data_IF_950079983556
#
_entry.id   IF_950079983556
#
_cell.length_a   1.000
_cell.length_b   1.000
_cell.length_c   1.000
_cell.angle_alpha   90.00
_cell.angle_beta   90.00
_cell.angle_gamma   90.00
#
_symmetry.space_group_name_H-M   'P 1'
#
loop_
_entity.id
_entity.type
_entity.pdbx_description
1 polymer ?
#
# COMPACT_ATOMS: atom_id res chain seq x y z
N UNK A 1 7.12 1.53 -14.27
CA UNK A 1 6.79 0.49 -15.47
C UNK A 1 7.33 1.46 -16.84
N UNK A 2 8.33 1.19 -17.47
CA UNK A 2 8.86 1.73 -18.73
C UNK A 2 8.73 0.46 -19.96
N UNK A 3 7.58 0.65 -20.49
CA UNK A 3 7.28 -0.48 -21.43
C UNK A 3 7.42 0.97 -22.97
N UNK A 4 8.32 0.89 -23.63
CA UNK A 4 8.16 1.26 -24.99
C UNK A 4 7.19 1.13 -25.84
N UNK A 5 6.78 2.24 -26.31
CA UNK A 5 5.61 2.21 -27.54
C UNK A 5 6.40 1.14 -28.32
N UNK A 6 7.35 1.29 -28.93
CA UNK A 6 7.92 0.65 -29.67
C UNK A 6 7.50 -0.97 -30.05
N UNK A 7 7.71 -1.24 -28.50
CA UNK A 7 7.79 -2.87 -28.17
C UNK A 7 6.46 -3.53 -28.27
N UNK A 8 5.36 -2.49 -27.89
CA UNK A 8 4.05 -2.63 -27.81
C UNK A 8 3.45 -2.79 -29.18
N UNK A 9 4.07 -1.82 -30.58
CA UNK A 9 3.92 -1.98 -31.93
C UNK A 9 4.09 -2.87 -32.67
N UNK A 10 5.50 -3.74 -31.80
CA UNK A 10 6.39 -4.69 -32.38
C UNK A 10 5.17 -6.03 -32.05
N UNK A 11 4.52 -6.24 -31.21
CA UNK A 11 4.21 -7.27 -30.50
C UNK A 11 2.69 -6.96 -31.24
N UNK A 12 1.99 -6.13 -31.46
CA UNK A 12 0.50 -6.42 -32.38
C UNK A 12 0.92 -6.62 -33.54
N UNK A 13 2.05 -6.43 -34.34
CA UNK A 13 2.64 -7.00 -35.12
C UNK A 13 2.99 -8.49 -35.89
N UNK A 14 3.01 -8.97 -34.51
CA UNK A 14 3.21 -11.04 -33.91
C UNK A 14 4.78 -10.70 -34.07
N UNK A 15 5.53 -10.18 -33.75
CA UNK A 15 6.76 -10.46 -32.73
C UNK A 15 7.03 -11.50 -31.84
N UNK A 16 7.75 -12.23 -31.31
CA UNK A 16 7.13 -12.71 -30.06
C UNK A 16 8.05 -12.42 -28.89
N UNK A 17 9.17 -12.14 -29.34
CA UNK A 17 10.48 -11.04 -28.54
C UNK A 17 9.65 -9.63 -27.95
N UNK A 18 8.78 -9.57 -28.50
CA UNK A 18 8.39 -7.87 -28.03
C UNK A 18 7.18 -8.03 -27.33
N UNK A 19 6.02 -9.55 -27.67
CA UNK A 19 5.51 -9.79 -26.81
C UNK A 19 6.19 -10.40 -25.40
N UNK A 20 6.95 -11.25 -25.34
CA UNK A 20 7.52 -11.90 -24.25
C UNK A 20 8.06 -10.20 -23.51
N UNK A 21 8.99 -9.48 -23.66
CA UNK A 21 9.34 -8.51 -23.13
C UNK A 21 8.41 -7.67 -22.73
N UNK A 22 6.73 -7.39 -23.27
CA UNK A 22 5.63 -6.60 -22.97
C UNK A 22 5.12 -7.39 -21.47
N UNK A 23 4.93 -8.76 -21.44
CA UNK A 23 4.87 -9.39 -20.82
C UNK A 23 5.15 -9.92 -19.52
N UNK A 24 6.81 -9.96 -19.47
CA UNK A 24 7.19 -9.76 -18.30
C UNK A 24 7.79 -8.54 -17.63
N UNK A 25 7.54 -7.04 -18.05
CA UNK A 25 7.51 -5.96 -16.97
C UNK A 25 6.02 -5.88 -16.56
N UNK A 26 4.58 -6.61 -17.33
CA UNK A 26 3.28 -6.41 -16.26
C UNK A 26 3.20 -7.40 -15.57
N UNK A 27 3.98 -8.81 -15.49
CA UNK A 27 3.52 -10.24 -14.67
C UNK A 27 3.70 -9.59 -13.01
N UNK A 28 4.74 -8.91 -13.00
CA UNK A 28 4.92 -8.61 -11.68
C UNK A 28 3.51 -7.57 -10.94
N UNK A 29 3.66 -6.20 -11.42
CA UNK A 29 2.75 -5.34 -11.35
C UNK A 29 1.30 -6.01 -11.16
N UNK A 30 0.77 -6.52 -12.28
CA UNK A 30 -0.46 -7.27 -12.21
C UNK A 30 -0.75 -8.07 -11.18
N UNK A 31 0.93 -9.15 -10.61
CA UNK A 31 0.75 -10.20 -9.66
C UNK A 31 0.27 -9.23 -8.36
N UNK A 32 0.70 -8.13 -8.29
CA UNK A 32 0.59 -7.26 -7.09
C UNK A 32 -0.38 -7.07 -6.43
N UNK A 33 -1.45 -6.29 -7.70
CA UNK A 33 -2.40 -5.99 -7.39
C UNK A 33 -3.45 -6.91 -7.20
N UNK A 34 -2.83 -7.80 -7.92
CA UNK A 34 -4.17 -9.30 -7.33
C UNK A 34 -3.85 -9.99 -6.08
N UNK A 35 -3.05 -9.62 -5.55
CA UNK A 35 -2.62 -9.91 -4.13
C UNK A 35 -2.60 -9.31 -3.54
N UNK A 36 -3.22 -8.09 -3.45
CA UNK A 36 -3.76 -6.79 -2.83
C UNK A 36 -5.02 -6.82 -2.66
N UNK A 37 -5.77 -7.10 -3.56
CA UNK A 37 -6.66 -7.59 -3.92
C UNK A 37 -7.75 -8.76 -3.69
N UNK A 38 -6.93 -9.77 -3.77
CA UNK A 38 -7.57 -10.88 -3.15
C UNK A 38 -7.10 -11.67 -1.95
N UNK A 39 -5.78 -11.04 -1.53
CA UNK A 39 -5.55 -11.38 -0.35
C UNK A 39 -4.98 -12.79 -0.38
N UNK A 40 -4.87 -13.54 -1.21
CA UNK A 40 -3.82 -14.97 -1.05
C UNK A 40 -3.24 -15.22 -2.47
N UNK A 41 -2.22 -15.65 -2.43
CA UNK A 41 -1.01 -16.16 -3.41
C UNK A 41 -1.70 -16.59 -4.54
N UNK A 42 -2.43 -18.08 -4.43
CA UNK A 42 -2.83 -18.72 -4.69
C UNK A 42 -3.97 -18.13 -5.74
N UNK A 43 -4.86 -17.61 -5.17
CA UNK A 43 -5.87 -16.70 -5.79
C UNK A 43 -5.38 -15.95 -6.94
N UNK A 44 -4.30 -15.04 -6.37
CA UNK A 44 -3.63 -14.10 -7.16
C UNK A 44 -2.69 -14.67 -8.44
N UNK A 45 -2.17 -15.61 -8.08
CA UNK A 45 -1.32 -16.37 -9.63
C UNK A 45 -2.85 -17.01 -9.93
N UNK A 46 -3.53 -17.03 -10.36
CA UNK A 46 -4.59 -17.65 -10.89
C UNK A 46 -5.22 -16.44 -11.94
N UNK A 47 -6.08 -15.47 -11.09
CA UNK A 47 -6.04 -13.98 -11.83
C UNK A 47 -5.07 -13.49 -12.68
N UNK A 48 -3.86 -13.50 -12.13
CA UNK A 48 -2.78 -12.46 -12.99
C UNK A 48 -2.53 -13.78 -13.94
N UNK A 49 -2.72 -14.92 -13.96
CA UNK A 49 -2.25 -15.43 -15.40
C UNK A 49 -3.83 -14.91 -16.16
N UNK A 50 -4.88 -15.15 -15.73
CA UNK A 50 -6.59 -14.93 -16.23
C UNK A 50 -6.35 -13.57 -17.43
N UNK A 51 -5.43 -12.65 -16.31
CA UNK A 51 -5.21 -11.07 -16.79
C UNK A 51 -4.59 -10.90 -17.44
N UNK A 52 -3.47 -11.66 -17.85
CA UNK A 52 -2.49 -11.71 -19.21
C UNK A 52 -2.98 -12.16 -20.14
N UNK A 53 -3.30 -13.34 -20.08
CA UNK A 53 -4.44 -14.14 -21.06
C UNK A 53 -5.23 -13.21 -21.48
N UNK A 54 -5.93 -12.18 -21.01
CA UNK A 54 -7.15 -11.34 -21.81
C UNK A 54 -5.90 -9.90 -22.19
N UNK A 55 -4.80 -9.87 -21.89
CA UNK A 55 -3.82 -8.93 -22.48
C UNK A 55 -3.35 -9.02 -23.64
N UNK A 56 -3.09 -10.47 -24.00
CA UNK A 56 -2.49 -10.98 -25.16
C UNK A 56 -3.35 -10.90 -26.13
N UNK A 57 -4.47 -11.09 -25.66
CA UNK A 57 -5.77 -11.54 -26.69
C UNK A 57 -6.00 -10.68 -26.93
N UNK A 58 -6.53 -9.61 -26.52
CA UNK A 58 -7.17 -7.98 -26.80
C UNK A 58 -5.71 -7.05 -27.25
N UNK A 59 -4.91 -7.61 -27.31
CA UNK A 59 -3.24 -6.31 -27.20
C UNK A 59 -3.64 -5.99 -28.92
N UNK A 60 -4.30 -6.34 -29.98
CA UNK A 60 -4.56 -5.46 -31.45
C UNK A 60 -5.29 -4.60 -31.20
N UNK A 61 -6.23 -4.23 -29.86
CA UNK A 61 -7.53 -3.46 -29.61
C UNK A 61 -6.86 -2.20 -29.16
N UNK A 62 -5.44 -2.53 -28.34
CA UNK A 62 -4.75 -1.42 -27.85
C UNK A 62 -4.48 0.12 -29.11
N UNK A 63 -5.19 1.41 -28.85
CA UNK A 63 -5.02 2.22 -30.16
C UNK A 63 -3.88 3.33 -29.26
N UNK A 64 -3.09 3.06 -28.11
CA UNK A 64 -1.89 4.02 -27.85
C UNK A 64 -2.84 5.41 -27.24
N UNK A 65 -4.04 5.32 -27.24
CA UNK A 65 -4.88 6.71 -26.59
C UNK A 65 -4.25 7.16 -24.89
N UNK A 66 -3.92 6.05 -23.87
CA UNK A 66 -3.55 6.30 -23.25
C UNK A 66 -1.48 5.60 -22.90
N UNK A 67 -1.01 5.58 -21.38
CA UNK A 67 -0.26 4.65 -21.69
C UNK A 67 -0.48 3.27 -21.56
N UNK A 68 0.40 2.18 -22.17
CA UNK A 68 -0.13 0.67 -22.22
C UNK A 68 -0.18 0.31 -20.48
N UNK A 69 1.05 0.64 -19.64
CA UNK A 69 0.36 0.25 -18.60
C UNK A 69 -1.09 0.77 -18.00
N UNK A 70 -1.27 1.84 -18.35
CA UNK A 70 -2.98 2.28 -17.93
C UNK A 70 -4.06 1.05 -18.56
N UNK A 71 -3.57 0.75 -19.92
CA UNK A 71 -4.63 -0.18 -20.46
C UNK A 71 -4.56 -1.67 -19.94
N UNK A 72 -3.35 -1.71 -19.41
CA UNK A 72 -3.53 -3.28 -19.13
C UNK A 72 -4.07 -3.10 -17.58
N UNK A 73 -3.65 -2.08 -17.24
CA UNK A 73 -4.94 -1.56 -15.54
C UNK A 73 -6.28 -2.09 -15.57
N UNK A 74 -6.54 -1.18 -16.62
CA UNK A 74 -8.03 -1.00 -17.01
C UNK A 74 -8.78 -2.78 -17.25
N UNK A 75 -7.74 -3.63 -18.15
CA UNK A 75 -8.32 -5.02 -18.19
C UNK A 75 -8.01 -5.66 -16.41
N UNK A 76 -7.29 -5.06 -15.57
CA UNK A 76 -6.97 -5.99 -14.35
C UNK A 76 -7.96 -5.58 -13.44
N UNK A 77 -8.20 -4.40 -13.60
CA UNK A 77 -9.37 -3.82 -12.59
C UNK A 77 -10.66 -4.26 -12.63
N UNK A 78 -10.74 -4.41 -14.41
CA UNK A 78 -12.43 -5.18 -14.46
C UNK A 78 -12.26 -6.62 -14.04
N UNK A 79 -11.40 -6.92 -14.70
CA UNK A 79 -10.70 -8.92 -13.89
C UNK A 79 -11.34 -9.02 -12.09
N UNK A 80 -10.61 -8.77 -11.61
CA UNK A 80 -10.70 -8.22 -9.98
C UNK A 80 -11.66 -7.65 -9.25
N UNK A 81 -12.11 -6.41 -10.04
CA UNK A 81 -13.13 -6.34 -9.14
C UNK A 81 -14.55 -7.25 -8.94
N UNK A 82 -14.83 -8.15 -9.70
CA UNK A 82 -15.80 -9.25 -9.68
C UNK A 82 -15.01 -10.89 -9.43
N UNK A 83 -14.27 -10.51 -8.98
CA UNK A 83 -13.16 -11.90 -8.48
C UNK A 83 -13.56 -12.05 -6.72
N UNK A 84 -13.76 -12.78 -6.11
CA UNK A 84 -14.54 -13.12 -5.14
C UNK A 84 -13.11 -13.85 -4.22
N UNK A 85 -12.60 -13.11 -3.52
CA UNK A 85 -12.03 -14.24 -2.76
C UNK A 85 -12.55 -15.62 -1.91
N UNK A 86 -12.33 -17.08 -1.92
CA UNK A 86 -12.81 -17.79 -2.35
C UNK A 86 -13.37 -18.00 -0.78
N UNK A 87 -12.40 -17.79 0.53
CA UNK A 87 -12.46 -17.94 1.49
C UNK A 87 -13.68 -16.38 2.55
N UNK A 88 -13.15 -15.88 1.84
CA UNK A 88 -13.70 -14.26 2.20
C UNK A 88 -15.34 -14.21 1.63
N UNK A 89 -15.45 -15.18 0.58
CA UNK A 89 -17.00 -15.42 0.13
C UNK A 89 -18.06 -15.91 1.17
N UNK A 90 -17.52 -16.90 2.22
CA UNK A 90 -18.20 -17.74 3.18
C UNK A 90 -17.72 -16.91 4.80
N UNK A 91 -16.45 -15.83 4.39
CA UNK A 91 -16.15 -15.35 5.76
C UNK A 91 -15.96 -14.13 5.51
N UNK A 92 -17.05 -12.99 5.42
CA UNK A 92 -16.62 -11.51 5.25
C UNK A 92 -15.97 -11.17 6.09
N UNK A 93 -14.81 -10.37 5.58
CA UNK A 93 -14.13 -9.47 6.81
C UNK A 93 -14.71 -8.22 6.81
N UNK A 94 -14.67 -7.47 8.25
CA UNK A 94 -15.04 -6.14 8.01
C UNK A 94 -13.76 -5.66 9.59
N UNK A 95 -14.12 -4.38 9.35
CA UNK A 95 -12.76 -3.87 10.49
C UNK A 95 -13.25 -4.08 11.77
N UNK A 96 -14.99 -4.11 11.93
CA UNK A 96 -15.02 -4.49 13.52
C UNK A 96 -14.59 -5.98 14.16
N UNK A 97 -14.84 -6.60 12.99
CA UNK A 97 -14.81 -8.14 13.13
C UNK A 97 -13.12 -8.45 13.36
N UNK A 98 -12.29 -7.78 12.47
CA UNK A 98 -10.96 -7.63 12.82
C UNK A 98 -10.56 -7.00 14.31
N UNK A 99 -10.83 -5.74 14.63
CA UNK A 99 -10.78 -5.26 15.69
C UNK A 99 -11.50 -6.16 17.13
N UNK A 100 -12.31 -6.49 16.97
CA UNK A 100 -12.74 -7.73 17.49
C UNK A 100 -11.73 -8.65 17.98
N UNK A 101 -11.02 -9.44 16.81
CA UNK A 101 -10.25 -10.35 17.11
C UNK A 101 -8.99 -9.57 18.13
N UNK A 102 -8.56 -8.43 17.79
CA UNK A 102 -7.35 -7.93 18.36
C UNK A 102 -7.63 -7.98 19.80
N UNK A 103 -8.94 -7.27 20.25
CA UNK A 103 -9.45 -7.64 21.88
C UNK A 103 -9.78 -8.58 22.33
N UNK A 104 -10.06 -9.99 21.53
CA UNK A 104 -9.84 -10.85 22.12
C UNK A 104 -8.25 -11.68 22.43
N UNK A 105 -7.62 -10.95 21.39
CA UNK A 105 -5.91 -11.62 21.56
C UNK A 105 -5.38 -10.95 22.30
N UNK A 106 -5.55 -9.82 22.97
CA UNK A 106 -5.49 -8.43 24.48
C UNK A 106 -5.79 -9.58 25.43
N UNK A 107 -7.44 -9.86 25.63
CA UNK A 107 -7.90 -11.03 26.53
C UNK A 107 -6.85 -11.72 26.82
N UNK A 108 -6.50 -12.68 25.89
CA UNK A 108 -5.92 -13.91 25.70
C UNK A 108 -4.08 -13.98 26.68
N UNK A 109 -4.32 -15.02 27.40
CA UNK A 109 -2.98 -15.39 28.12
C UNK A 109 -2.04 -16.34 27.56
N UNK A 110 -1.55 -16.18 26.23
CA UNK A 110 -0.51 -16.56 25.60
C UNK A 110 0.72 -16.26 26.09
N UNK A 111 1.89 -16.96 25.98
CA UNK A 111 3.24 -16.73 25.60
C UNK A 111 3.36 -18.26 25.65
N UNK A 112 4.11 -18.84 24.40
CA UNK A 112 5.21 -19.83 24.08
C UNK A 112 5.88 -19.98 22.86
N UNK A 113 7.08 -19.36 22.79
CA UNK A 113 7.66 -19.49 21.16
C UNK A 113 8.98 -19.32 21.70
N UNK A 114 10.09 -19.06 21.30
CA UNK A 114 11.26 -18.82 21.36
C UNK A 114 11.75 -18.05 20.68
N UNK A 115 12.45 -16.66 21.35
CA UNK A 115 12.57 -15.35 20.43
C UNK A 115 13.26 -15.07 19.47
N UNK A 116 13.66 -15.75 19.03
CA UNK A 116 14.37 -16.27 17.23
C UNK A 116 13.18 -16.54 16.74
N UNK A 117 12.64 -17.41 16.53
CA UNK A 117 11.45 -17.67 15.37
C UNK A 117 10.53 -16.81 15.49
N UNK A 118 10.19 -15.74 16.77
CA UNK A 118 9.03 -14.74 16.53
C UNK A 118 9.43 -13.55 15.95
N UNK A 119 10.80 -13.48 15.38
CA UNK A 119 11.24 -12.19 14.75
C UNK A 119 10.56 -12.72 12.99
N UNK A 120 10.70 -13.50 12.47
CA UNK A 120 10.48 -14.35 11.37
C UNK A 120 9.12 -14.22 10.92
N UNK A 121 8.39 -14.99 12.16
CA UNK A 121 6.59 -14.94 11.89
C UNK A 121 6.35 -12.98 12.01
N UNK A 122 6.66 -12.17 13.14
CA UNK A 122 6.45 -11.17 12.98
C UNK A 122 6.34 -10.39 11.83
N UNK A 123 7.39 -10.69 11.61
CA UNK A 123 7.32 -9.47 9.62
C UNK A 123 6.76 -10.53 8.66
N UNK A 124 6.22 -11.81 8.99
CA UNK A 124 5.24 -12.54 8.25
C UNK A 124 3.61 -11.77 8.72
N UNK A 125 3.45 -12.05 9.84
CA UNK A 125 2.36 -11.54 10.49
C UNK A 125 2.04 -10.08 9.94
N UNK A 126 2.82 -9.03 9.84
CA UNK A 126 3.04 -7.62 8.94
C UNK A 126 2.57 -7.40 7.90
N UNK A 127 3.17 -8.78 7.40
CA UNK A 127 2.62 -8.62 5.45
C UNK A 127 0.93 -9.52 5.28
N UNK A 128 0.71 -10.21 6.13
CA UNK A 128 -0.39 -10.81 6.02
C UNK A 128 -1.14 -9.82 6.49
N UNK A 129 -1.55 -9.35 7.74
CA UNK A 129 -2.21 -8.59 8.15
C UNK A 129 -2.33 -7.19 7.51
N UNK A 130 -1.34 -6.47 6.59
CA UNK A 130 -1.81 -5.78 5.89
C UNK A 130 -2.50 -6.08 4.91
N UNK A 131 -2.16 -7.03 4.05
CA UNK A 131 -3.23 -7.72 2.96
C UNK A 131 -4.55 -7.99 3.10
N UNK A 132 -4.98 -8.94 4.81
CA UNK A 132 -5.72 -9.16 5.07
C UNK A 132 -6.90 -7.71 5.66
N UNK A 133 -5.66 -6.62 6.24
CA UNK A 133 -6.63 -5.79 6.60
C UNK A 133 -7.26 -4.77 5.15
N UNK A 134 -6.91 -4.95 3.88
CA UNK A 134 -7.57 -4.61 2.63
C UNK A 134 -8.39 -4.78 2.25
N UNK A 135 -8.78 -6.68 3.49
CA UNK A 135 -9.76 -6.84 2.74
C UNK A 135 -11.16 -6.85 3.36
N UNK A 136 -10.80 -6.03 4.70
CA UNK A 136 -12.17 -5.45 5.50
C UNK A 136 -12.69 -3.81 4.39
N UNK A 137 -11.89 -3.85 3.56
CA UNK A 137 -12.61 -2.83 2.62
C UNK A 137 -13.58 -3.36 1.52
N UNK A 138 -14.61 -2.98 1.16
CA UNK A 138 -15.37 -3.68 -0.09
C UNK A 138 -14.86 -3.15 -1.27
N UNK A 139 -14.84 -4.31 -1.81
CA UNK A 139 -13.82 -4.67 -3.36
C UNK A 139 -13.70 -3.58 -4.03
N UNK A 140 -14.88 -2.59 -4.46
CA UNK A 140 -14.38 -1.21 -5.08
C UNK A 140 -13.50 0.07 -4.00
N UNK A 141 -13.91 0.10 -2.58
CA UNK A 141 -12.82 0.64 -2.08
C UNK A 141 -11.74 0.75 -1.32
N UNK A 142 -11.70 -0.90 -1.98
CA UNK A 142 -10.07 -1.98 -1.77
C UNK A 142 -9.09 -1.03 -3.05
N UNK A 143 -10.17 -1.16 -4.26
CA UNK A 143 -9.32 -0.97 -4.89
C UNK A 143 -8.79 0.70 -5.70
N UNK A 144 -9.91 1.64 -5.07
CA UNK A 144 -9.27 2.92 -5.23
C UNK A 144 -8.20 3.03 -4.54
N UNK A 145 -8.30 2.42 -3.11
CA UNK A 145 -7.51 2.44 -1.90
C UNK A 145 -5.94 1.91 -2.67
N UNK A 146 -6.00 0.86 -3.25
CA UNK A 146 -4.83 0.22 -3.46
C UNK A 146 -3.89 1.39 -4.83
N UNK A 147 -4.84 1.20 -5.58
CA UNK A 147 -4.04 2.70 -6.81
C UNK A 147 -3.91 3.34 -6.48
N UNK A 148 -4.65 4.18 -5.69
CA UNK A 148 -4.50 6.01 -5.33
C UNK A 148 -3.45 5.58 -3.77
N UNK A 149 -3.27 4.80 -2.98
CA UNK A 149 -2.19 4.78 -1.61
C UNK A 149 -1.06 3.83 -2.36
N UNK A 150 -0.88 2.74 -3.17
CA UNK A 150 0.02 2.14 -3.51
C UNK A 150 0.64 1.85 -4.78
N UNK A 151 -0.14 2.27 -5.67
CA UNK A 151 0.61 2.26 -6.75
C UNK A 151 0.52 4.11 -7.40
N UNK A 152 0.44 4.69 -6.55
CA UNK A 152 0.57 6.56 -6.70
C UNK A 152 -0.21 6.69 -7.47
N UNK A 153 -1.50 6.64 -8.17
CA UNK A 153 -2.60 6.58 -9.18
C UNK A 153 -3.18 7.84 -8.59
N UNK A 154 -2.76 9.18 -9.37
CA UNK A 154 -3.75 10.40 -9.65
C UNK A 154 -4.87 10.36 -10.25
N UNK A 155 -6.03 11.23 -9.49
CA UNK A 155 -7.61 11.10 -9.83
C UNK A 155 -7.76 10.71 -11.34
N UNK A 156 -6.81 11.59 -11.87
CA UNK A 156 -7.54 11.45 -13.55
C UNK A 156 -7.01 10.24 -13.97
N UNK A 157 -5.94 9.53 -13.83
CA UNK A 157 -5.23 7.74 -14.21
C UNK A 157 -6.36 7.14 -13.38
N UNK A 158 -7.12 7.50 -11.95
CA UNK A 158 -7.85 7.22 -11.80
C UNK A 158 -9.29 6.96 -12.12
N UNK A 159 -9.41 8.28 -12.86
CA UNK A 159 -10.86 8.08 -13.73
C UNK A 159 -10.62 7.29 -14.99
N UNK A 160 -9.71 7.35 -15.13
CA UNK A 160 -8.99 6.28 -16.69
C UNK A 160 -9.31 4.96 -16.04
N UNK A 161 -9.01 4.64 -15.26
CA UNK A 161 -8.84 3.07 -14.90
C UNK A 161 -9.92 2.98 -14.36
N UNK A 162 -10.79 3.37 -13.39
CA UNK A 162 -11.95 3.06 -12.67
C UNK A 162 -13.11 3.20 -13.37
N UNK A 163 -13.30 4.18 -14.77
CA UNK A 163 -14.48 4.81 -15.11
C UNK A 163 -15.29 5.68 -13.89
N UNK A 164 -14.97 6.05 -12.95
CA UNK A 164 -15.21 6.80 -12.82
C UNK A 164 -14.45 8.40 -12.59
N UNK A 165 -15.81 9.67 -12.44
CA UNK A 165 -15.18 11.28 -12.52
C UNK A 165 -13.64 11.19 -11.53
N UNK A 166 -12.82 11.83 -11.75
CA UNK A 166 -12.17 11.67 -11.12
C UNK A 166 -12.01 12.69 -9.75
N UNK A 167 -13.67 13.47 -9.19
CA UNK A 167 -13.95 14.30 -7.95
C UNK A 167 -14.19 12.63 -7.18
N UNK A 168 -15.45 11.89 -7.97
CA UNK A 168 -15.40 10.75 -7.06
C UNK A 168 -14.40 9.59 -6.63
N UNK A 169 -13.44 9.15 -7.90
CA UNK A 169 -11.83 8.79 -7.12
C UNK A 169 -11.55 9.18 -6.25
N UNK A 170 -11.35 10.61 -5.92
CA UNK A 170 -10.49 11.69 -4.91
C UNK A 170 -11.86 11.19 -3.49
N UNK A 171 -12.58 11.57 -3.72
CA UNK A 171 -13.66 11.45 -2.59
C UNK A 171 -13.46 10.04 -2.01
N UNK A 172 -13.86 8.91 -2.53
CA UNK A 172 -13.45 8.03 -2.16
C UNK A 172 -12.28 7.15 -1.59
N UNK A 173 -11.64 7.78 -2.43
CA UNK A 173 -9.66 7.17 -1.91
C UNK A 173 -9.46 7.86 -0.37
N UNK A 174 -9.95 9.39 0.07
CA UNK A 174 -10.19 10.00 1.12
C UNK A 174 -10.99 9.28 1.98
N UNK A 175 -12.44 9.14 1.78
CA UNK A 175 -12.67 7.81 2.81
C UNK A 175 -12.36 6.38 3.21
N UNK A 176 -11.47 5.95 2.09
CA UNK A 176 -11.05 4.96 1.99
C UNK A 176 -9.86 4.95 3.16
N UNK A 177 -8.99 6.28 3.16
CA UNK A 177 -7.43 6.34 3.78
C UNK A 177 -8.33 6.98 5.13
N UNK A 178 -9.50 7.29 5.45
CA UNK A 178 -9.63 7.62 6.57
C UNK A 178 -10.27 6.85 7.46
N UNK A 179 -11.01 5.89 6.81
CA UNK A 179 -11.26 4.43 7.63
C UNK A 179 -10.06 3.74 8.12
N UNK A 180 -9.34 3.43 6.96
CA UNK A 180 -7.93 2.64 7.53
C UNK A 180 -7.34 3.10 8.68
N UNK A 181 -6.61 4.63 8.65
CA UNK A 181 -5.92 5.51 9.51
C UNK A 181 -6.65 5.45 10.82
N UNK A 182 -8.11 5.66 10.78
CA UNK A 182 -8.69 5.30 12.03
C UNK A 182 -8.80 3.88 12.58
N UNK A 183 -8.66 2.97 11.96
CA UNK A 183 -8.70 1.78 12.58
C UNK A 183 -6.66 1.18 12.84
N UNK A 184 -6.22 2.01 12.14
CA UNK A 184 -5.03 1.71 12.43
C UNK A 184 -4.65 2.48 14.02
N UNK A 185 -4.65 3.91 13.76
CA UNK A 185 -4.37 4.86 15.33
C UNK A 185 -4.77 4.25 16.07
N UNK A 186 -6.45 3.27 16.40
CA UNK A 186 -6.81 2.82 17.20
C UNK A 186 -6.22 1.40 17.94
N UNK A 187 -6.02 0.37 16.80
CA UNK A 187 -5.40 -0.64 17.21
C UNK A 187 -3.83 -0.64 16.92
N UNK A 188 -3.49 -0.79 16.05
CA UNK A 188 -1.75 -1.06 15.27
C UNK A 188 -0.69 -0.05 16.15
N UNK A 189 0.13 -0.73 17.12
CA UNK A 189 1.15 -0.22 17.30
C UNK A 189 2.05 1.05 16.20
N UNK A 190 2.75 0.55 15.11
CA UNK A 190 2.95 1.32 13.84
C UNK A 190 2.93 2.52 13.56
N UNK A 191 1.08 2.89 13.92
CA UNK A 191 0.19 3.59 13.76
C UNK A 191 -0.05 4.26 15.08
N UNK A 192 0.56 4.14 16.10
CA UNK A 192 0.37 4.80 17.13
C UNK A 192 -0.78 4.12 18.00
N UNK A 193 -1.49 2.90 17.85
CA UNK A 193 -2.47 2.26 18.94
C UNK A 193 -1.36 1.55 19.46
N UNK A 194 -2.57 1.00 20.63
CA UNK A 194 -1.90 0.43 21.58
C UNK A 194 -1.63 -1.35 22.12
N UNK A 195 -2.76 -1.66 21.03
CA UNK A 195 -3.62 -2.69 21.10
C UNK A 195 -3.34 -4.18 20.95
N UNK A 196 -2.43 -3.96 19.22
CA UNK A 196 -1.58 -4.42 18.72
C UNK A 196 -0.05 -4.49 18.38
N UNK A 197 0.67 -5.35 18.89
CA UNK A 197 1.82 -5.24 18.48
C UNK A 197 2.49 -6.69 18.08
N UNK A 198 2.85 -6.73 16.80
CA UNK A 198 3.17 -7.84 15.73
C UNK A 198 4.11 -9.24 16.35
N UNK A 199 5.18 -8.72 17.02
CA UNK A 199 5.71 -9.77 18.03
C UNK A 199 4.92 -10.17 18.63
N UNK A 200 4.26 -9.88 19.92
CA UNK A 200 3.29 -10.44 20.62
C UNK A 200 1.95 -11.35 20.22
N UNK A 201 1.57 -10.81 18.90
CA UNK A 201 0.31 -11.42 18.41
C UNK A 201 0.83 -12.70 17.68
N UNK A 202 2.31 -13.05 17.60
CA UNK A 202 2.90 -14.31 16.88
C UNK A 202 2.16 -15.31 17.12
N UNK A 203 1.88 -15.33 18.45
CA UNK A 203 1.80 -17.50 19.28
C UNK A 203 0.28 -16.95 18.63
N UNK A 204 -0.58 -16.15 18.79
CA UNK A 204 -2.03 -15.84 18.93
C UNK A 204 -2.42 -16.11 17.30
N UNK A 205 -2.02 -15.54 16.43
CA UNK A 205 -1.70 -15.64 14.80
C UNK A 205 -1.22 -16.70 14.44
N UNK A 206 -0.37 -17.75 15.01
CA UNK A 206 -0.42 -19.16 15.10
C UNK A 206 -1.50 -20.21 15.45
N UNK A 207 -1.81 -20.17 16.41
CA UNK A 207 -3.19 -20.56 17.39
C UNK A 207 -4.05 -20.29 16.39
N UNK A 208 -4.67 -19.54 15.85
CA UNK A 208 -5.39 -19.33 14.96
C UNK A 208 -5.70 -19.34 13.19
N UNK A 209 -4.19 -19.91 12.81
CA UNK A 209 -4.07 -19.90 11.49
C UNK A 209 -3.97 -18.78 10.78
N UNK A 210 -4.15 -17.84 11.33
CA UNK A 210 -3.56 -16.61 10.56
C UNK A 210 -2.71 -16.08 9.70
N UNK A 211 -1.36 -16.99 10.06
CA UNK A 211 0.18 -17.16 9.25
C UNK A 211 0.46 -18.48 9.52
N UNK A 212 0.70 -18.53 8.15
CA UNK A 212 1.33 -20.46 8.00
C UNK A 212 2.93 -20.40 8.03
N UNK A 213 2.65 -21.19 8.78
CA UNK A 213 4.48 -21.94 9.32
C UNK A 213 5.31 -21.94 8.19
N UNK A 214 4.53 -22.08 6.88
CA UNK A 214 5.67 -22.04 5.55
C UNK A 214 6.07 -20.70 5.06
N UNK A 215 5.34 -19.92 5.92
CA UNK A 215 5.80 -18.24 5.18
C UNK A 215 5.61 -17.89 3.89
N UNK A 216 4.21 -18.09 3.49
CA UNK A 216 4.32 -17.70 2.20
C UNK A 216 4.88 -16.35 1.61
N UNK A 217 4.22 -15.53 2.32
CA UNK A 217 4.51 -14.21 2.11
C UNK A 217 6.03 -13.79 2.30
N UNK A 218 6.88 -14.08 3.00
CA UNK A 218 8.33 -13.80 3.44
C UNK A 218 9.30 -14.70 2.83
N UNK A 219 8.81 -15.65 2.08
CA UNK A 219 9.43 -16.73 1.31
C UNK A 219 9.27 -16.45 0.03
N UNK A 220 8.41 -15.56 -1.15
CA UNK A 220 7.99 -14.53 -1.87
C UNK A 220 9.16 -13.63 -1.75
N UNK A 221 9.63 -13.36 -0.88
CA UNK A 221 9.96 -11.92 -1.12
C UNK A 221 11.85 -12.18 -1.52
N UNK A 222 12.72 -11.07 -2.39
CA UNK A 222 13.41 -10.86 -3.04
C UNK A 222 14.21 -10.19 -1.80
N UNK A 223 15.11 -10.90 -1.12
CA UNK A 223 15.96 -10.07 0.41
C UNK A 223 16.58 -8.82 0.15
N UNK A 224 17.31 -8.97 -1.08
CA UNK A 224 18.54 -8.05 -1.76
C UNK A 224 17.43 -6.59 -2.00
N UNK A 225 16.32 -6.68 -2.69
CA UNK A 225 15.49 -5.87 -2.91
C UNK A 225 15.16 -4.73 -1.98
N UNK A 226 14.39 -6.07 -0.92
CA UNK A 226 13.93 -5.19 0.37
C UNK A 226 15.22 -4.19 1.39
N UNK A 227 16.02 -4.82 1.35
CA UNK A 227 17.76 -4.53 1.76
C UNK A 227 18.00 -2.86 1.54
N UNK A 228 17.94 -2.87 0.04
CA UNK A 228 17.98 -1.96 -0.95
C UNK A 228 17.29 -0.50 -0.68
N UNK A 229 16.31 -1.34 -0.66
CA UNK A 229 15.02 -0.20 -0.41
C UNK A 229 14.76 0.07 0.76
N UNK A 230 15.00 -0.60 1.59
CA UNK A 230 15.33 0.30 3.31
C UNK A 230 16.20 0.69 3.92
N UNK A 231 17.63 0.71 2.91
CA UNK A 231 18.83 1.52 2.93
C UNK A 231 18.35 2.67 2.47
N UNK A 232 17.91 2.78 1.14
CA UNK A 232 17.51 3.73 0.23
C UNK A 232 16.37 4.82 1.25
N UNK A 233 15.58 4.17 1.48
CA UNK A 233 14.30 5.03 2.83
C UNK A 233 15.53 5.59 3.93
N UNK A 234 16.42 5.21 4.79
CA UNK A 234 17.09 5.82 5.59
C UNK A 234 17.48 6.76 5.56
N UNK A 235 18.15 6.64 4.05
CA UNK A 235 19.70 7.71 3.55
C UNK A 235 18.48 8.87 3.06
N UNK A 236 17.30 8.33 2.70
CA UNK A 236 16.44 9.71 2.54
C UNK A 236 15.84 10.35 3.85
N UNK A 237 15.37 9.67 4.84
CA UNK A 237 14.95 10.17 5.99
C UNK A 237 16.65 11.02 7.00
N UNK A 238 17.52 10.36 6.55
CA UNK A 238 19.03 11.22 6.65
C UNK A 238 19.32 12.27 6.19
N UNK A 239 18.99 12.35 4.84
CA UNK A 239 19.14 13.70 4.09
C UNK A 239 17.97 14.88 4.25
N UNK A 240 17.04 14.57 4.68
CA UNK A 240 15.29 15.05 5.12
C UNK A 240 15.79 15.88 6.95
N UNK A 241 16.53 15.42 7.27
CA UNK A 241 16.75 15.74 8.45
C UNK A 241 18.09 16.70 8.49
N UNK A 242 18.89 16.54 7.59
CA UNK A 242 20.09 17.70 7.70
C UNK A 242 19.64 18.44 6.65
N UNK A 243 18.46 18.82 5.91
CA UNK A 243 17.98 19.65 5.35
C UNK A 243 17.05 20.66 5.99
N UNK A 244 16.49 20.17 7.30
CA UNK A 244 15.63 20.59 8.10
C UNK A 244 16.67 21.64 8.89
N UNK A 245 17.77 21.09 9.20
CA UNK A 245 18.74 21.67 10.09
C UNK A 245 19.35 22.96 9.15
N UNK A 246 19.44 22.84 8.42
CA UNK A 246 20.38 23.78 7.13
C UNK A 246 19.10 24.72 6.62
N UNK A 247 18.12 24.93 6.47
CA UNK A 247 17.24 25.53 6.36
C UNK A 247 16.92 26.77 7.45
N UNK A 248 17.32 26.94 8.46
CA UNK A 248 17.34 28.01 9.52
C UNK A 248 17.31 29.41 8.81
N UNK A 249 15.95 29.82 8.28
CA UNK A 249 16.33 31.11 7.56
C UNK A 249 16.58 31.85 9.04
N UNK A 250 17.06 32.46 9.48
CA UNK A 250 16.91 33.59 11.06
C UNK A 250 16.68 34.68 10.35
N UNK A 251 15.71 35.41 11.29
CA UNK A 251 15.31 36.82 11.55
C UNK A 251 15.68 37.76 11.11
N UNK A 252 15.93 38.62 10.00
CA UNK A 252 16.68 39.69 10.00
C UNK A 252 17.18 40.13 11.74
N UNK A 253 18.57 40.57 11.66
CA UNK A 253 19.06 41.40 12.74
C UNK A 253 17.91 41.98 13.71
N UNK A 254 17.69 42.97 12.62
CA UNK A 254 16.80 44.16 12.84
C UNK A 254 15.64 43.71 13.54
N UNK A 255 15.05 42.93 13.06
CA UNK A 255 13.69 42.32 13.91
C UNK A 255 13.77 41.51 15.41
N UNK A 256 14.85 41.23 15.29
CA UNK A 256 16.01 40.37 16.99
C UNK A 256 15.77 41.80 17.31
N UNK A 257 16.84 43.03 17.36
CA UNK A 257 17.10 43.62 17.97
C UNK A 257 15.89 44.85 18.34
N UNK A 258 14.69 44.71 17.67
CA UNK A 258 13.70 45.06 18.02
C UNK A 258 12.93 44.60 19.15
N UNK A 259 12.99 43.25 18.76
CA UNK A 259 11.97 42.83 19.84
C UNK A 259 12.88 42.76 21.54
N UNK A 260 14.60 42.25 21.35
CA UNK A 260 14.67 42.76 22.40
C UNK A 260 15.08 44.32 22.78
N UNK A 261 14.74 44.90 22.13
CA UNK A 261 14.76 46.46 22.75
C UNK A 261 13.32 46.59 23.19
N UNK A 262 12.61 46.51 22.65
CA UNK A 262 10.80 46.24 23.44
C UNK A 262 10.94 45.39 24.76
N UNK A 263 10.98 44.60 25.03
CA UNK A 263 11.15 43.64 26.13
C UNK A 263 11.76 44.24 27.35
N UNK A 264 12.70 45.12 26.88
CA UNK A 264 13.57 46.08 28.05
C UNK A 264 12.76 46.96 28.33
N UNK A 265 11.72 47.31 27.44
CA UNK A 265 10.95 48.33 28.00
C UNK A 265 10.01 48.32 29.42
N UNK A 266 9.54 48.91 30.30
CA UNK A 266 8.65 48.57 31.82
C UNK A 266 7.14 48.76 30.88
N UNK A 267 6.88 49.08 29.66
CA UNK A 267 5.73 49.57 29.45
C UNK A 267 4.99 49.11 28.00
N UNK A 268 4.55 47.67 28.25
CA UNK A 268 4.44 46.86 27.55
C UNK A 268 2.39 46.99 27.30
N UNK A 269 1.97 48.42 27.45
CA UNK A 269 0.89 48.68 27.63
C UNK A 269 0.25 49.23 26.04
N UNK A 270 1.46 50.08 25.58
CA UNK A 270 1.49 50.88 24.83
C UNK A 270 1.73 49.72 23.26
N UNK A 271 1.73 48.05 23.57
CA UNK A 271 1.68 47.12 22.27
C UNK A 271 0.60 46.70 22.28
N UNK A 272 -0.74 47.43 22.43
CA UNK A 272 -1.91 46.78 22.32
C UNK A 272 -2.64 47.91 21.57
N UNK A 273 -2.15 47.60 20.02
CA UNK A 273 -3.43 48.80 19.27
C UNK A 273 -3.54 47.94 17.98
#
# INVERSE_FOLDING_TARGET
MEIEIYHVDQAINGSKEALEAIIENIEGPVFNLSLRMLGRIEDAEDAKQDILIKVITSLSSYKGKSLFSTWVYKIAVNHLINEKNKDFANHPLSFEIFGSDIDRYVASSVDQTNPAEKNIFSEELKLSCTNVLLQCLNPFDRLIFILGTMFDVDSRLGSEITGLSADNFRQRLSRSRKVMSTFLSEYCEHAGGKKCNCMNRVNYALSQHRIDPALPYSSSLIPERISTSKSAMENIDAATALYSNLLRHSSKQQAKEYLFNLLKTNDFSSLTK
#
